data_IF_616533828977
#
_entry.id   IF_616533828977
#
_cell.length_a   1.000
_cell.length_b   1.000
_cell.length_c   1.000
_cell.angle_alpha   90.00
_cell.angle_beta   90.00
_cell.angle_gamma   90.00
#
_symmetry.space_group_name_H-M   'P 1'
#
loop_
_entity.id
_entity.type
_entity.pdbx_description
1 polymer ?
#
# COMPACT_ATOMS: atom_id res chain seq x y z
N UNK A 1 -15.27 -11.84 59.50
CA UNK A 1 -15.33 -12.35 58.26
C UNK A 1 -15.83 -12.44 56.75
N UNK A 2 -15.01 -11.06 55.87
CA UNK A 2 -15.25 -10.56 54.63
C UNK A 2 -14.93 -11.14 53.51
N UNK A 3 -15.44 -11.91 53.07
CA UNK A 3 -15.17 -13.05 51.78
C UNK A 3 -14.86 -11.67 50.49
N UNK A 4 -13.48 -11.44 49.96
CA UNK A 4 -13.02 -10.87 49.06
C UNK A 4 -13.38 -11.46 47.49
N UNK A 5 -14.06 -11.43 46.77
CA UNK A 5 -14.56 -11.90 45.01
C UNK A 5 -13.53 -10.90 44.18
N UNK A 6 -12.38 -12.21 43.92
CA UNK A 6 -11.73 -11.76 42.94
C UNK A 6 -12.43 -12.33 41.70
N UNK A 7 -13.33 -11.40 40.75
CA UNK A 7 -13.88 -11.91 39.42
C UNK A 7 -12.02 -12.10 38.32
N UNK A 8 -11.82 -13.13 38.01
CA UNK A 8 -11.07 -13.77 37.02
C UNK A 8 -11.60 -13.39 35.62
N UNK A 9 -11.00 -12.53 34.99
CA UNK A 9 -11.72 -11.92 33.57
C UNK A 9 -11.16 -12.91 32.49
N UNK A 10 -11.25 -14.20 31.97
CA UNK A 10 -10.74 -15.05 31.29
C UNK A 10 -10.95 -14.76 30.00
N UNK A 11 -10.22 -13.41 29.54
CA UNK A 11 -10.42 -12.89 28.13
C UNK A 11 -9.56 -14.16 27.32
N UNK A 12 -10.83 -14.47 26.83
CA UNK A 12 -11.33 -15.98 25.40
C UNK A 12 -10.03 -15.10 24.44
N UNK A 13 -9.27 -15.33 23.98
CA UNK A 13 -8.31 -14.69 22.93
C UNK A 13 -8.89 -15.84 21.47
N UNK A 14 -9.82 -15.83 21.05
CA UNK A 14 -10.25 -15.96 19.96
C UNK A 14 -9.75 -17.15 18.90
N UNK A 15 -9.84 -18.21 18.60
CA UNK A 15 -9.39 -19.35 18.04
C UNK A 15 -8.95 -18.68 16.47
N UNK A 16 -9.01 -18.12 16.21
CA UNK A 16 -9.18 -17.43 14.57
C UNK A 16 -7.47 -17.10 14.60
N UNK A 17 -6.92 -16.47 15.08
CA UNK A 17 -5.30 -16.80 15.28
C UNK A 17 -4.62 -17.65 14.38
N UNK A 18 -4.63 -18.37 14.65
CA UNK A 18 -4.23 -20.38 14.76
C UNK A 18 -4.47 -20.59 13.41
N UNK A 19 -5.17 -20.45 12.96
CA UNK A 19 -5.69 -20.73 10.98
C UNK A 19 -4.89 -19.40 10.16
N UNK A 20 -5.08 -18.48 10.59
CA UNK A 20 -4.12 -17.18 9.40
C UNK A 20 -2.61 -17.40 9.72
N UNK A 21 -2.13 -17.66 10.72
CA UNK A 21 -0.90 -18.08 11.32
C UNK A 21 -0.14 -19.02 10.17
N UNK A 22 -1.14 -20.32 10.00
CA UNK A 22 -0.75 -21.29 9.44
C UNK A 22 -0.53 -21.03 7.92
N UNK A 23 -1.85 -20.52 7.31
CA UNK A 23 -2.23 -19.72 5.86
C UNK A 23 -0.80 -18.80 5.75
N UNK A 24 -0.29 -18.08 6.53
CA UNK A 24 0.57 -16.78 6.40
C UNK A 24 2.21 -17.58 6.39
N UNK A 25 2.19 -18.90 6.87
CA UNK A 25 3.51 -19.80 7.02
C UNK A 25 3.18 -20.44 5.07
N UNK A 26 2.45 -20.94 4.62
CA UNK A 26 1.95 -20.72 3.44
C UNK A 26 2.16 -20.05 2.49
N UNK A 27 1.79 -18.85 2.05
CA UNK A 27 2.05 -17.88 1.71
C UNK A 27 3.72 -17.60 1.95
N UNK A 28 4.30 -17.52 3.03
CA UNK A 28 5.94 -17.07 3.15
C UNK A 28 6.37 -18.09 2.00
N UNK A 29 6.14 -19.42 2.11
CA UNK A 29 6.71 -20.74 1.25
C UNK A 29 6.35 -20.05 -0.07
N UNK A 30 5.35 -19.74 -0.36
CA UNK A 30 5.41 -19.20 -1.58
C UNK A 30 5.66 -18.49 -2.08
N UNK A 31 6.13 -17.33 -1.34
CA UNK A 31 6.72 -16.09 -1.18
C UNK A 31 8.44 -16.29 -1.43
N UNK A 32 8.84 -17.13 -0.77
CA UNK A 32 10.05 -17.55 -0.93
C UNK A 32 10.43 -18.23 -2.34
N UNK A 33 9.72 -18.99 -2.76
CA UNK A 33 9.75 -19.53 -4.53
C UNK A 33 9.37 -18.50 -5.08
N UNK A 34 9.28 -17.03 -5.13
CA UNK A 34 9.15 -16.19 -6.00
C UNK A 34 10.28 -15.62 -5.83
N UNK A 35 10.67 -15.27 -4.44
CA UNK A 35 11.62 -14.71 -4.76
C UNK A 35 13.03 -15.67 -5.04
N UNK A 36 12.97 -16.97 -4.91
CA UNK A 36 14.11 -17.37 -5.58
C UNK A 36 14.31 -17.56 -6.93
N UNK A 37 13.43 -17.70 -8.09
CA UNK A 37 13.00 -17.40 -9.58
C UNK A 37 13.65 -16.73 -10.03
N UNK A 38 14.49 -16.95 -11.30
CA UNK A 38 15.85 -16.43 -11.82
C UNK A 38 15.38 -15.86 -13.37
N UNK A 39 14.22 -16.61 -14.11
CA UNK A 39 13.52 -16.04 -15.27
C UNK A 39 12.36 -15.39 -15.04
N UNK A 40 12.59 -14.63 -16.06
CA UNK A 40 11.19 -13.86 -16.05
C UNK A 40 10.02 -14.26 -16.42
N UNK A 41 9.68 -15.50 -17.03
CA UNK A 41 8.76 -16.64 -17.17
C UNK A 41 8.55 -17.28 -15.99
N UNK A 42 9.79 -17.23 -14.72
CA UNK A 42 9.24 -18.15 -13.83
C UNK A 42 8.82 -17.27 -12.08
N UNK A 43 9.51 -16.11 -12.72
CA UNK A 43 8.82 -15.20 -11.99
C UNK A 43 7.20 -14.23 -12.08
N UNK A 44 7.13 -14.28 -13.56
CA UNK A 44 5.53 -14.18 -13.49
C UNK A 44 5.03 -15.23 -13.43
N UNK A 45 5.28 -16.47 -13.32
CA UNK A 45 4.53 -17.98 -13.35
C UNK A 45 4.36 -17.87 -11.35
N UNK A 46 5.42 -17.38 -10.73
CA UNK A 46 5.31 -17.78 -9.24
C UNK A 46 4.80 -16.57 -8.82
N UNK A 47 4.69 -15.37 -9.34
CA UNK A 47 3.92 -14.33 -8.82
C UNK A 47 2.30 -14.39 -8.77
N UNK A 48 1.89 -15.08 -9.83
CA UNK A 48 0.60 -15.32 -10.62
C UNK A 48 0.29 -15.97 -9.59
N UNK A 49 0.71 -17.41 -9.16
CA UNK A 49 0.37 -18.19 -8.10
C UNK A 49 0.21 -17.60 -6.35
N UNK A 50 1.69 -16.82 -6.05
CA UNK A 50 1.23 -16.05 -4.66
C UNK A 50 0.55 -14.87 -4.78
N UNK A 51 -0.13 -14.34 -5.59
CA UNK A 51 -0.96 -13.55 -5.91
C UNK A 51 -2.40 -14.06 -5.93
N UNK A 52 -2.47 -15.26 -6.51
CA UNK A 52 -4.11 -15.75 -5.96
C UNK A 52 -3.97 -16.47 -4.77
N UNK A 53 -2.94 -16.94 -4.12
CA UNK A 53 -3.07 -17.42 -2.71
C UNK A 53 -3.22 -16.25 -1.48
N UNK A 54 -2.55 -14.87 -2.32
CA UNK A 54 -2.46 -14.01 -1.11
C UNK A 54 -3.72 -13.44 -1.45
N UNK A 55 -5.08 -13.24 -2.42
CA UNK A 55 -6.17 -12.95 -2.65
C UNK A 55 -7.23 -13.83 -1.75
N UNK A 56 -6.55 -15.12 -1.69
CA UNK A 56 -7.55 -15.99 -0.83
C UNK A 56 -7.51 -16.14 0.76
N UNK A 57 -6.50 -15.53 0.89
CA UNK A 57 -6.04 -14.95 2.53
C UNK A 57 -6.74 -13.96 2.68
N UNK A 58 -6.28 -12.69 2.06
CA UNK A 58 -7.17 -11.48 2.70
C UNK A 58 -8.55 -11.45 2.43
N UNK A 59 -9.30 -12.45 1.57
CA UNK A 59 -11.03 -13.04 1.71
C UNK A 59 -11.21 -13.24 3.26
N UNK A 60 -10.15 -13.67 3.65
CA UNK A 60 -10.62 -14.77 5.17
C UNK A 60 -11.11 -14.12 6.01
N UNK A 61 -12.00 -14.02 7.22
CA UNK A 61 -12.45 -13.30 8.16
C UNK A 61 -11.18 -13.10 9.06
N UNK A 62 -11.33 -12.05 9.76
CA UNK A 62 -10.13 -10.88 10.09
C UNK A 62 -8.27 -11.02 9.79
N UNK A 63 -8.78 -11.29 8.50
CA UNK A 63 -7.21 -11.32 7.32
C UNK A 63 -6.92 -9.41 7.41
N UNK A 64 -7.98 -9.02 7.75
CA UNK A 64 -7.85 -7.41 7.56
C UNK A 64 -6.88 -6.90 8.80
N UNK A 65 -7.28 -7.28 10.04
CA UNK A 65 -6.46 -6.96 11.04
C UNK A 65 -5.10 -7.71 11.10
N UNK A 66 -5.01 -8.98 10.67
CA UNK A 66 -3.93 -9.90 10.68
C UNK A 66 -2.63 -9.00 10.44
N UNK A 67 -1.73 -8.75 11.18
CA UNK A 67 -0.64 -8.28 10.75
C UNK A 67 0.81 -9.53 10.41
N UNK A 68 1.18 -9.38 9.43
CA UNK A 68 1.92 -10.04 8.86
C UNK A 68 3.55 -10.26 9.82
N UNK A 69 4.03 -11.49 10.24
CA UNK A 69 5.11 -11.46 10.52
C UNK A 69 6.11 -12.42 10.40
N UNK A 70 5.76 -13.25 9.08
CA UNK A 70 7.17 -13.68 7.87
C UNK A 70 7.05 -13.29 7.05
N UNK A 71 5.96 -12.13 6.27
CA UNK A 71 6.29 -11.61 4.80
C UNK A 71 7.29 -10.52 4.23
N UNK A 72 8.37 -10.49 5.40
CA UNK A 72 9.13 -9.86 5.44
C UNK A 72 9.35 -8.83 4.21
N UNK A 73 9.44 -9.51 3.06
CA UNK A 73 9.45 -8.54 1.64
C UNK A 73 8.22 -7.72 1.12
N UNK A 74 6.96 -7.92 1.67
CA UNK A 74 5.58 -7.53 1.26
C UNK A 74 5.72 -6.16 2.08
N UNK A 75 4.98 -5.13 1.28
CA UNK A 75 4.64 -3.76 1.80
C UNK A 75 3.76 -4.00 2.51
N UNK A 76 3.12 -3.51 3.39
CA UNK A 76 1.70 -3.71 4.69
C UNK A 76 1.67 -2.28 5.12
N UNK A 77 0.64 -1.77 4.50
CA UNK A 77 0.28 -0.45 5.40
C UNK A 77 -1.08 -0.82 5.62
N UNK A 78 -1.73 0.03 6.77
CA UNK A 78 -2.80 0.06 7.37
C UNK A 78 -2.97 1.88 7.33
N UNK A 79 -4.36 2.61 7.12
CA UNK A 79 -4.94 4.13 7.21
C UNK A 79 -4.91 3.72 8.66
N UNK A 80 -4.71 5.64 8.99
CA UNK A 80 -4.70 6.08 10.52
C UNK A 80 -6.79 5.39 10.82
N UNK A 81 -7.25 5.79 10.13
CA UNK A 81 -8.40 5.73 10.37
C UNK A 81 -8.78 3.90 10.21
N UNK A 82 -8.52 2.95 10.09
CA UNK A 82 -8.28 1.99 10.22
C UNK A 82 -9.59 0.96 9.38
N UNK A 83 -9.85 2.18 8.43
CA UNK A 83 -10.56 0.91 7.17
C UNK A 83 -9.65 0.44 5.71
N UNK A 84 -9.04 1.37 6.01
CA UNK A 84 -8.03 0.73 4.33
C UNK A 84 -6.78 -0.07 4.95
N UNK A 85 -6.57 -1.19 3.90
CA UNK A 85 -5.34 -1.51 4.13
C UNK A 85 -4.40 -1.67 2.39
N UNK A 86 -3.43 -2.53 2.40
CA UNK A 86 -2.38 -1.70 1.12
C UNK A 86 -1.71 -3.01 1.14
N UNK A 87 -1.75 -3.97 0.76
CA UNK A 87 -0.31 -5.08 0.82
C UNK A 87 0.03 -5.60 -0.81
N UNK A 88 1.21 -4.95 -0.88
CA UNK A 88 2.06 -5.14 -2.06
C UNK A 88 3.60 -5.30 -2.82
N UNK A 89 3.77 -5.59 -3.25
CA UNK A 89 5.18 -6.06 -3.88
C UNK A 89 5.75 -5.92 -4.85
N UNK A 90 6.84 -5.63 -5.17
CA UNK A 90 7.73 -5.37 -6.79
C UNK A 90 8.39 -6.78 -6.84
N UNK A 91 8.10 -7.24 -8.19
CA UNK A 91 9.07 -7.91 -8.88
C UNK A 91 10.36 -6.90 -9.59
N UNK A 92 12.15 -7.78 -9.25
CA UNK A 92 12.73 -7.05 -10.03
C UNK A 92 13.17 -8.22 -11.13
N UNK A 93 13.15 -7.84 -12.18
CA UNK A 93 13.55 -8.50 -13.18
C UNK A 93 15.10 -8.62 -13.43
N UNK A 94 15.46 -9.70 -14.47
CA UNK A 94 16.77 -9.69 -14.83
C UNK A 94 17.48 -8.71 -15.89
N UNK A 95 16.60 -8.06 -16.33
CA UNK A 95 17.01 -6.90 -16.91
C UNK A 95 16.67 -5.40 -16.06
N UNK A 96 16.79 -5.61 -14.88
CA UNK A 96 16.60 -4.29 -13.77
C UNK A 96 15.22 -3.45 -14.39
N UNK A 97 14.56 -3.78 -14.80
CA UNK A 97 13.42 -3.74 -14.93
C UNK A 97 12.14 -4.25 -13.40
N UNK A 98 11.13 -3.57 -13.50
CA UNK A 98 10.02 -3.60 -12.37
C UNK A 98 8.82 -3.73 -12.50
N UNK A 99 8.19 -4.87 -11.60
CA UNK A 99 6.67 -4.26 -11.91
C UNK A 99 6.19 -4.79 -10.97
N UNK A 100 4.81 -4.27 -10.30
CA UNK A 100 4.50 -4.29 -9.10
C UNK A 100 2.84 -5.30 -9.18
N UNK A 101 2.64 -5.50 -7.89
CA UNK A 101 1.66 -6.61 -7.58
C UNK A 101 1.08 -6.15 -6.14
N UNK A 102 0.04 -6.13 -6.34
CA UNK A 102 -1.38 -5.95 -4.52
C UNK A 102 -2.35 -5.86 -4.67
N UNK A 103 -2.94 -5.53 -3.87
CA UNK A 103 -4.36 -5.13 -3.27
C UNK A 103 -4.87 -4.35 -2.58
N UNK A 104 -6.04 -3.59 -2.42
CA UNK A 104 -6.45 -2.63 -1.64
C UNK A 104 -7.17 -3.50 -0.98
N UNK A 105 -7.82 -3.46 0.15
CA UNK A 105 -8.36 -4.24 0.86
C UNK A 105 -9.25 -2.84 1.74
N UNK A 106 -10.50 -2.82 1.54
CA UNK A 106 -11.52 -1.87 2.08
C UNK A 106 -12.33 -2.51 3.58
N UNK A 107 -12.10 -2.17 4.68
CA UNK A 107 -13.29 -2.67 5.81
C UNK A 107 -14.20 -1.79 5.98
N UNK A 108 -15.10 -2.15 6.01
CA UNK A 108 -16.62 -1.80 6.17
C UNK A 108 -16.50 -2.19 8.00
N UNK A 109 -17.06 -1.41 8.90
CA UNK A 109 -16.98 -1.24 10.51
C UNK A 109 -18.20 -1.90 10.97
N UNK A 110 -19.27 -1.25 9.97
CA UNK A 110 -21.15 -1.50 10.25
C UNK A 110 -21.40 -2.77 9.55
N UNK A 111 -21.30 -3.53 8.44
CA UNK A 111 -21.34 -4.69 7.94
C UNK A 111 -19.83 -5.89 8.62
N UNK A 112 -19.08 -5.76 9.11
CA UNK A 112 -17.72 -5.97 10.24
C UNK A 112 -16.81 -6.77 8.78
N UNK A 113 -16.95 -6.44 7.37
CA UNK A 113 -16.78 -6.93 6.17
C UNK A 113 -15.44 -6.07 5.17
N UNK A 114 -14.95 -6.90 4.55
CA UNK A 114 -13.58 -6.53 3.58
C UNK A 114 -13.92 -6.46 2.09
N UNK A 115 -13.65 -5.61 1.67
CA UNK A 115 -13.53 -6.07 -0.02
C UNK A 115 -12.11 -6.13 -0.32
N UNK A 116 -11.49 -6.93 -1.04
CA UNK A 116 -10.35 -6.81 -1.76
C UNK A 116 -10.38 -6.77 -3.18
N UNK A 117 -10.02 -5.46 -3.59
CA UNK A 117 -9.36 -4.89 -4.80
C UNK A 117 -7.76 -5.45 -5.39
N UNK A 118 -7.82 -6.52 -6.46
CA UNK A 118 -6.89 -6.72 -7.12
C UNK A 118 -6.09 -5.03 -7.32
N UNK A 119 -4.59 -5.29 -7.57
CA UNK A 119 -3.95 -4.28 -8.03
C UNK A 119 -3.51 -4.68 -9.17
N UNK A 120 -3.21 -4.54 -10.17
CA UNK A 120 -2.94 -4.94 -11.39
C UNK A 120 -1.59 -4.22 -11.75
N UNK A 121 -0.73 -4.23 -12.03
CA UNK A 121 0.65 -3.46 -12.80
C UNK A 121 0.52 -3.37 -14.50
N UNK A 122 -0.27 -3.29 -15.18
CA UNK A 122 -0.83 -3.07 -16.33
C UNK A 122 0.67 -2.16 -17.48
N UNK A 123 1.56 -1.11 -16.59
CA UNK A 123 2.25 -0.15 -17.25
C UNK A 123 3.51 -0.97 -17.61
N UNK A 124 3.90 -0.49 -18.93
CA UNK A 124 5.26 -1.22 -19.07
C UNK A 124 5.82 0.33 -18.47
N UNK A 125 7.29 -0.38 -18.11
CA UNK A 125 8.55 0.71 -16.97
C UNK A 125 8.82 1.94 -18.16
N UNK A 126 8.77 2.01 -19.37
CA UNK A 126 8.84 3.06 -20.26
C UNK A 126 7.60 3.97 -20.32
N UNK A 127 6.33 3.47 -19.72
CA UNK A 127 5.37 4.30 -19.96
C UNK A 127 5.34 5.24 -18.87
N UNK A 128 5.38 6.74 -19.44
CA UNK A 128 5.04 7.65 -18.43
C UNK A 128 3.51 7.39 -17.32
N UNK A 129 3.79 7.67 -16.13
CA UNK A 129 2.60 7.35 -15.17
C UNK A 129 1.89 8.19 -16.02
N UNK A 130 0.05 7.83 -15.98
CA UNK A 130 -0.52 8.83 -16.78
C UNK A 130 -0.81 9.91 -15.27
N UNK A 131 -1.18 11.11 -15.89
CA UNK A 131 -1.67 12.56 -14.89
C UNK A 131 -3.69 12.13 -14.65
N UNK A 132 -3.76 11.29 -15.41
CA UNK A 132 -5.37 11.04 -15.19
C UNK A 132 -5.79 10.18 -14.06
N UNK A 133 -6.95 9.98 -13.04
CA UNK A 133 -7.57 8.80 -12.21
C UNK A 133 -7.47 7.51 -13.04
N UNK A 134 -6.70 6.58 -12.33
CA UNK A 134 -6.89 5.14 -13.40
C UNK A 134 -7.29 4.33 -11.67
N UNK A 135 -7.81 3.56 -12.10
CA UNK A 135 -7.95 2.50 -10.98
C UNK A 135 -7.28 1.10 -11.18
N UNK A 136 -7.65 0.10 -10.02
CA UNK A 136 -7.23 -1.04 -9.80
C UNK A 136 -6.74 -1.62 -10.65
N UNK A 137 -7.62 -1.99 -11.97
CA UNK A 137 -7.08 -2.57 -13.07
C UNK A 137 -5.95 -1.84 -14.10
N UNK A 138 -6.16 -1.03 -13.78
CA UNK A 138 -5.27 -0.04 -14.99
C UNK A 138 -3.83 0.84 -13.79
N UNK A 139 -3.66 0.40 -12.31
CA UNK A 139 -2.49 0.52 -11.63
C UNK A 139 -1.27 0.71 -12.27
N UNK A 140 -0.37 1.71 -11.63
CA UNK A 140 0.84 1.86 -12.84
C UNK A 140 2.14 1.27 -11.83
N UNK A 141 1.63 0.53 -10.79
CA UNK A 141 2.88 0.46 -9.75
C UNK A 141 3.32 1.46 -9.21
N UNK A 142 3.89 1.15 -7.88
CA UNK A 142 4.63 1.51 -6.94
C UNK A 142 4.54 1.02 -5.70
N UNK A 143 5.75 1.02 -4.84
CA UNK A 143 5.91 0.32 -3.60
C UNK A 143 5.66 2.17 -2.57
N UNK A 144 4.48 2.01 -1.52
CA UNK A 144 4.38 2.51 -0.88
C UNK A 144 4.64 2.54 0.36
N UNK A 145 4.81 3.51 1.03
CA UNK A 145 5.83 3.26 2.65
C UNK A 145 4.84 4.12 3.41
N UNK A 146 4.03 5.05 2.88
CA UNK A 146 3.30 5.52 4.01
C UNK A 146 1.74 6.10 3.71
N UNK A 147 1.01 6.25 4.52
CA UNK A 147 0.01 6.54 4.08
C UNK A 147 -1.15 7.52 4.93
N UNK A 148 -1.74 8.08 4.59
CA UNK A 148 -2.08 9.45 5.17
C UNK A 148 -3.41 9.67 5.04
N UNK A 149 -4.50 9.37 5.75
CA UNK A 149 -5.68 10.23 5.42
C UNK A 149 -6.33 11.40 5.53
N UNK A 150 -6.67 12.11 4.71
CA UNK A 150 -7.56 13.32 4.57
C UNK A 150 -9.05 12.94 4.05
N UNK A 151 -9.26 14.04 4.72
CA UNK A 151 -10.84 14.64 4.70
C UNK A 151 -10.65 15.67 3.27
N UNK A 152 -11.49 15.46 2.10
CA UNK A 152 -11.49 16.55 1.12
C UNK A 152 -13.30 16.26 1.00
N UNK A 153 -14.06 17.37 0.72
CA UNK A 153 -15.33 17.17 0.51
C UNK A 153 -15.73 16.46 0.99
N UNK A 154 -15.97 15.97 2.40
CA UNK A 154 -16.43 14.99 3.11
C UNK A 154 -16.57 13.72 2.86
N UNK A 155 -15.41 13.56 1.86
CA UNK A 155 -15.38 11.72 1.81
C UNK A 155 -13.52 11.90 2.46
N UNK A 156 -13.26 10.65 2.72
CA UNK A 156 -12.21 10.48 3.07
C UNK A 156 -11.30 9.67 2.04
N UNK A 157 -9.95 10.47 1.38
CA UNK A 157 -8.72 10.05 0.48
C UNK A 157 -7.75 9.78 1.70
N UNK A 158 -7.00 9.04 0.58
CA UNK A 158 -5.76 8.68 1.19
C UNK A 158 -4.26 8.73 0.60
N UNK A 159 -3.42 9.55 0.79
CA UNK A 159 -2.17 10.10 0.08
C UNK A 159 -1.28 8.97 0.49
N UNK A 160 -1.14 8.67 -0.81
CA UNK A 160 0.05 7.50 -0.71
C UNK A 160 1.61 8.22 -0.64
N UNK A 161 2.62 7.96 -0.15
CA UNK A 161 3.87 7.88 -0.71
C UNK A 161 4.51 6.87 -1.10
N UNK A 162 5.15 6.88 -1.99
CA UNK A 162 5.70 5.48 -2.96
C UNK A 162 7.12 6.00 -3.34
N UNK A 163 7.72 4.64 -3.90
CA UNK A 163 8.88 4.71 -4.68
C UNK A 163 8.35 3.80 -5.78
N UNK A 164 9.08 4.26 -6.75
CA UNK A 164 8.65 3.27 -8.38
C UNK A 164 10.41 3.25 -8.72
N UNK A 165 10.56 2.06 -8.76
CA UNK A 165 12.15 1.61 -9.03
C UNK A 165 12.70 1.91 -10.95
N UNK A 166 11.38 2.12 -11.47
CA UNK A 166 11.56 2.38 -12.92
C UNK A 166 12.37 1.82 -13.74
N UNK A 167 13.85 1.74 -13.92
CA UNK A 167 15.09 1.07 -14.57
C UNK A 167 16.11 1.71 -14.20
N UNK A 168 17.15 0.27 -14.52
CA UNK A 168 18.80 0.69 -13.95
C UNK A 168 19.12 1.99 -13.94
N UNK A 169 18.59 3.36 -14.74
CA UNK A 169 18.68 4.43 -14.37
C UNK A 169 18.22 5.66 -13.79
N UNK A 170 17.17 4.99 -13.58
CA UNK A 170 15.69 6.29 -12.51
C UNK A 170 14.88 5.50 -11.26
N UNK A 171 15.09 6.30 -10.17
CA UNK A 171 14.12 5.96 -9.34
C UNK A 171 13.45 7.08 -9.12
N UNK A 172 12.05 6.86 -8.59
CA UNK A 172 10.88 7.99 -8.41
C UNK A 172 10.68 8.12 -7.11
N UNK A 173 10.11 9.08 -6.29
CA UNK A 173 9.60 9.26 -5.22
C UNK A 173 8.02 9.77 -5.64
N UNK A 174 7.03 9.15 -5.45
CA UNK A 174 5.58 8.92 -5.48
C UNK A 174 4.49 9.57 -4.52
N UNK A 175 3.55 10.73 -5.06
CA UNK A 175 2.80 10.96 -4.04
C UNK A 175 1.53 10.77 -5.18
N UNK A 176 1.10 10.33 -4.55
CA UNK A 176 -0.43 9.04 -5.32
C UNK A 176 -1.81 9.67 -4.14
N UNK A 177 -2.89 9.38 -4.44
CA UNK A 177 -4.26 9.69 -3.71
C UNK A 177 -4.85 8.51 -4.08
N UNK A 178 -5.41 7.86 -3.07
CA UNK A 178 -6.21 6.36 -3.29
C UNK A 178 -7.60 7.06 -2.67
N UNK A 179 -8.48 6.24 -3.61
CA UNK A 179 -10.13 7.40 -3.08
C UNK A 179 -10.77 6.06 -3.62
N UNK A 180 -12.20 5.85 -2.78
CA UNK A 180 -13.36 5.10 -3.88
C UNK A 180 -14.05 5.77 -3.92
N UNK A 181 -15.23 5.10 -5.40
CA UNK A 181 -16.00 5.36 -5.95
C UNK A 181 -17.13 4.38 -5.62
N UNK A 182 -18.15 3.81 -4.48
CA UNK A 182 -18.67 2.65 -3.80
C UNK A 182 -17.11 2.13 -3.52
N UNK A 183 -17.19 0.49 -4.36
CA UNK A 183 -16.13 -0.58 -4.16
C UNK A 183 -14.95 -0.63 -5.22
N UNK A 184 -14.97 0.78 -6.14
CA UNK A 184 -13.88 0.60 -6.83
C UNK A 184 -13.20 1.46 -6.44
N UNK A 185 -11.43 0.99 -6.11
CA UNK A 185 -10.55 1.59 -6.22
C UNK A 185 -10.30 2.60 -6.77
N UNK A 186 -9.70 3.85 -6.75
CA UNK A 186 -9.28 4.80 -7.63
C UNK A 186 -8.10 5.45 -7.70
N UNK A 187 -7.09 5.49 -8.19
CA UNK A 187 -5.69 6.13 -8.16
C UNK A 187 -5.59 7.77 -8.52
N UNK A 188 -5.27 8.66 -8.20
CA UNK A 188 -4.74 10.05 -8.75
C UNK A 188 -6.62 11.04 -8.36
N UNK A 189 -5.76 12.28 -7.84
CA UNK A 189 -6.89 12.89 -7.31
C UNK A 189 -6.79 14.51 -8.35
N UNK A 190 -7.77 14.98 -8.51
CA UNK A 190 -7.69 16.60 -8.45
C UNK A 190 -7.44 17.62 -7.12
N UNK A 191 -6.79 16.60 -5.90
CA UNK A 191 -6.46 17.71 -4.92
C UNK A 191 -5.47 18.40 -5.35
N UNK A 192 -4.83 18.51 -6.05
CA UNK A 192 -3.25 18.99 -6.93
C UNK A 192 -3.85 20.34 -7.75
N UNK A 193 -5.09 20.33 -7.69
CA UNK A 193 -5.90 21.56 -8.63
C UNK A 193 -5.69 22.89 -7.84
N UNK A 194 -4.72 23.37 -8.07
CA UNK A 194 -4.80 25.12 -6.80
C UNK A 194 -4.69 26.30 -8.53
N UNK A 195 -5.73 26.97 -8.24
CA UNK A 195 -6.12 28.02 -8.91
C UNK A 195 -5.14 28.81 -9.41
N UNK A 196 -3.91 28.96 -9.06
CA UNK A 196 -2.77 29.94 -9.38
C UNK A 196 -1.00 29.38 -9.66
N UNK A 197 -0.82 28.34 -8.98
CA UNK A 197 0.35 27.89 -9.33
C UNK A 197 0.13 26.33 -9.31
N UNK A 198 0.61 25.13 -10.82
CA UNK A 198 0.10 23.89 -11.00
C UNK A 198 1.49 23.10 -10.33
N UNK A 199 1.09 22.48 -9.31
CA UNK A 199 2.10 21.39 -8.54
C UNK A 199 1.22 20.65 -9.42
N UNK A 200 1.87 20.15 -10.73
CA UNK A 200 1.78 18.92 -11.13
C UNK A 200 2.79 17.42 -10.34
N UNK A 201 2.88 17.10 -10.49
CA UNK A 201 3.31 15.08 -10.54
C UNK A 201 4.77 15.35 -10.91
N UNK A 202 5.81 15.69 -10.35
CA UNK A 202 7.09 16.22 -11.04
C UNK A 202 7.79 14.87 -10.62
N UNK A 203 8.16 14.14 -12.46
CA UNK A 203 9.30 13.64 -12.40
C UNK A 203 10.62 13.80 -12.74
N UNK A 204 10.56 15.33 -12.26
CA UNK A 204 12.06 16.40 -12.56
C UNK A 204 12.46 17.02 -11.57
N UNK A 205 11.28 17.43 -10.51
CA UNK A 205 11.86 18.41 -9.55
C UNK A 205 12.05 18.25 -8.50
N UNK A 206 13.44 17.69 -8.31
CA UNK A 206 14.81 17.42 -7.26
C UNK A 206 14.73 18.27 -5.92
N UNK A 207 13.72 19.04 -5.72
CA UNK A 207 13.50 19.83 -4.73
C UNK A 207 12.24 19.59 -4.30
N UNK A 208 12.09 19.12 -3.30
CA UNK A 208 10.87 18.55 -2.32
C UNK A 208 10.77 19.68 -1.04
N UNK A 209 11.79 21.02 -0.98
CA UNK A 209 11.86 22.06 -0.31
C UNK A 209 10.84 22.93 -0.18
N UNK A 210 9.77 23.32 -1.86
CA UNK A 210 8.68 24.04 -1.42
C UNK A 210 7.62 23.18 -1.49
N UNK A 211 7.79 21.58 -1.75
CA UNK A 211 6.31 20.79 -1.30
C UNK A 211 6.20 20.81 -0.29
N UNK A 212 7.18 20.64 1.00
CA UNK A 212 6.97 20.29 1.98
C UNK A 212 5.93 21.33 3.45
N UNK A 213 6.47 22.61 2.92
CA UNK A 213 5.72 24.08 3.41
C UNK A 213 3.83 23.68 2.78
N UNK A 214 3.93 23.46 1.38
CA UNK A 214 2.74 23.66 0.81
C UNK A 214 1.89 22.47 1.54
N UNK A 215 2.34 21.21 1.40
CA UNK A 215 1.20 20.46 1.90
C UNK A 215 0.56 20.14 3.26
N UNK A 216 1.81 20.79 4.37
CA UNK A 216 1.41 20.42 5.32
C UNK A 216 0.11 21.52 5.87
N UNK A 217 0.23 22.82 5.05
CA UNK A 217 -0.55 24.02 4.82
C UNK A 217 -1.57 23.40 4.52
N UNK A 218 -1.99 22.84 3.27
CA UNK A 218 -2.81 22.14 2.30
C UNK A 218 -3.70 21.23 2.97
N UNK A 219 -3.00 20.29 3.17
CA UNK A 219 -3.74 18.31 4.15
C UNK A 219 -3.41 18.95 5.77
N UNK A 220 -3.46 20.05 6.49
CA UNK A 220 -3.37 20.21 7.77
C UNK A 220 -2.48 19.31 8.34
N UNK A 221 -1.56 18.33 7.60
CA UNK A 221 -0.47 17.83 8.16
C UNK A 221 0.48 18.42 8.82
N UNK A 222 1.07 18.00 9.82
CA UNK A 222 2.38 18.35 10.62
C UNK A 222 3.48 18.42 9.29
N UNK A 223 3.68 19.57 9.03
CA UNK A 223 5.26 19.70 7.91
C UNK A 223 6.40 18.99 8.49
N UNK A 224 6.77 18.45 9.62
CA UNK A 224 7.59 17.41 10.45
C UNK A 224 7.48 16.08 9.58
N UNK A 225 6.16 15.57 9.58
CA UNK A 225 5.81 14.24 9.06
C UNK A 225 6.41 14.28 6.82
N UNK A 226 6.60 15.30 6.91
CA UNK A 226 6.77 15.52 5.13
C UNK A 226 8.30 16.07 4.99
N UNK A 227 8.82 16.35 6.32
CA UNK A 227 9.86 16.56 6.25
C UNK A 227 11.54 16.19 6.42
N UNK A 228 11.26 14.46 6.62
CA UNK A 228 11.39 13.29 6.49
C UNK A 228 11.96 13.15 5.05
N UNK A 229 11.10 13.25 4.39
CA UNK A 229 11.44 13.02 2.59
C UNK A 229 12.43 13.91 1.93
N UNK A 230 13.52 14.57 2.64
CA UNK A 230 14.94 14.97 2.70
C UNK A 230 15.94 14.68 3.08
N UNK A 231 15.79 13.68 4.49
CA UNK A 231 16.99 13.60 5.16
C UNK A 231 17.29 11.80 4.70
N UNK A 232 17.17 11.29 4.03
CA UNK A 232 17.38 9.89 3.82
C UNK A 232 18.68 9.76 2.49
N UNK A 233 18.99 10.97 1.88
CA UNK A 233 19.61 11.18 0.80
C UNK A 233 21.30 11.49 1.45
N UNK A 234 21.46 11.14 2.44
CA UNK A 234 22.75 10.66 3.07
C UNK A 234 22.93 9.91 4.58
N UNK A 235 22.46 8.37 3.75
CA UNK A 235 23.09 7.44 4.63
C UNK A 235 24.15 6.95 3.54
N UNK A 236 25.22 6.91 3.69
CA UNK A 236 26.63 6.31 2.70
C UNK A 236 26.68 4.58 3.10
#
# INVERSE_FOLDING_TARGET
>A
MRYLYLAIFLWTTGAFGQNLAELEDQLNVKLNELRSAKTEQEMQRMNAVFTQEMNKFLEKDGAFQYPFTQLKSIADLHSDDGLVRIVHWNLEYPDFTYSYSGFVVRYDPDEEKSTVVPLVDVNDPYTPIPENIVDGKNWYGALYYKMITVEYNGENQYVLLGWDGGTTSSNFKIIDVLSFKGNAVKFGSPLFVNKKKVLKRSLRDRKISGLCGGLGTFFRIDSSLVSNCSKDSRAS
#
